data_IF_036918829037
#
_entry.id   IF_036918829037
#
_cell.length_a   1.000
_cell.length_b   1.000
_cell.length_c   1.000
_cell.angle_alpha   90.00
_cell.angle_beta   90.00
_cell.angle_gamma   90.00
#
_symmetry.space_group_name_H-M   'P 1'
#
loop_
_entity.id
_entity.type
_entity.pdbx_description
1 polymer ?
#
# COMPACT_ATOMS: atom_id res chain seq x y z
N UNK A 1 2.47 13.84 -29.23
CA UNK A 1 2.56 15.12 -30.93
C UNK A 1 2.46 14.70 -31.91
N UNK A 2 1.64 14.94 -32.22
CA UNK A 2 1.50 14.63 -34.08
C UNK A 2 2.07 15.40 -35.10
N UNK A 3 2.50 15.29 -36.05
CA UNK A 3 2.94 16.22 -37.07
C UNK A 3 1.91 17.32 -37.40
N UNK A 4 0.77 17.45 -37.07
CA UNK A 4 0.23 18.68 -37.66
C UNK A 4 0.32 19.60 -36.31
N UNK A 5 0.24 18.65 -35.18
CA UNK A 5 0.43 19.84 -33.89
C UNK A 5 1.36 20.76 -33.37
N UNK A 6 2.98 19.71 -34.43
CA UNK A 6 3.56 20.69 -34.22
C UNK A 6 3.96 21.81 -35.44
N UNK A 7 3.81 21.20 -36.40
CA UNK A 7 3.34 22.61 -37.27
C UNK A 7 2.74 23.12 -37.35
N UNK A 8 1.55 23.37 -37.37
CA UNK A 8 0.36 24.06 -37.90
C UNK A 8 -0.08 24.76 -36.20
N UNK A 9 -0.20 24.15 -35.11
CA UNK A 9 -0.42 24.92 -34.04
C UNK A 9 0.45 25.53 -33.11
N UNK A 10 0.42 25.77 -31.66
CA UNK A 10 1.21 27.01 -31.31
C UNK A 10 2.52 25.94 -31.24
N UNK A 11 3.66 26.98 -31.20
CA UNK A 11 5.10 26.88 -31.33
C UNK A 11 5.47 26.22 -29.62
N UNK A 12 4.90 26.74 -28.43
CA UNK A 12 4.97 26.18 -26.97
C UNK A 12 4.55 24.99 -26.40
N UNK A 13 3.59 24.57 -27.52
CA UNK A 13 3.16 23.08 -27.34
C UNK A 13 4.29 22.60 -26.92
N UNK A 14 5.79 22.15 -28.00
CA UNK A 14 6.44 21.32 -27.69
C UNK A 14 6.62 21.59 -25.87
N UNK A 15 6.97 22.61 -25.83
CA UNK A 15 7.86 22.84 -24.22
C UNK A 15 6.23 22.39 -23.18
N UNK A 16 5.12 22.61 -23.11
CA UNK A 16 3.70 21.46 -22.34
C UNK A 16 4.21 20.01 -22.38
N UNK A 17 4.28 19.54 -23.59
CA UNK A 17 4.30 18.05 -23.82
C UNK A 17 5.39 17.67 -22.70
N UNK A 18 6.49 18.23 -23.01
CA UNK A 18 7.95 17.58 -22.24
C UNK A 18 7.71 17.79 -20.97
N UNK A 19 7.18 18.73 -20.37
CA UNK A 19 6.84 19.01 -19.06
C UNK A 19 6.05 17.73 -18.81
N UNK A 20 4.69 17.60 -19.76
CA UNK A 20 4.13 16.04 -19.11
C UNK A 20 4.34 14.91 -18.66
N UNK A 21 5.44 15.50 -20.21
CA UNK A 21 6.14 14.03 -19.82
C UNK A 21 7.54 13.76 -18.57
N UNK A 22 7.45 14.64 -18.25
CA UNK A 22 8.54 14.69 -17.28
C UNK A 22 7.72 14.34 -16.25
N UNK A 23 6.66 14.66 -15.80
CA UNK A 23 5.70 14.51 -14.50
C UNK A 23 5.18 12.87 -14.97
N UNK A 24 4.76 12.46 -16.04
CA UNK A 24 4.40 10.86 -16.01
C UNK A 24 5.65 10.38 -15.65
N UNK A 25 7.27 10.26 -16.43
CA UNK A 25 8.08 9.98 -15.83
C UNK A 25 8.34 9.60 -13.99
N UNK A 26 8.19 10.80 -13.35
CA UNK A 26 8.11 10.74 -11.58
C UNK A 26 7.16 10.15 -11.30
N UNK A 27 5.92 10.42 -11.79
CA UNK A 27 4.79 9.28 -11.75
C UNK A 27 5.11 7.69 -11.60
N UNK A 28 5.40 7.28 -12.52
CA UNK A 28 6.39 5.98 -12.93
C UNK A 28 7.01 5.47 -11.96
N UNK A 29 8.21 6.54 -12.33
CA UNK A 29 9.02 6.09 -10.98
C UNK A 29 8.82 6.35 -9.62
N UNK A 30 7.77 6.89 -8.85
CA UNK A 30 6.97 6.81 -7.93
C UNK A 30 6.65 5.51 -7.49
N UNK A 31 5.43 4.92 -8.49
CA UNK A 31 4.61 3.78 -9.11
C UNK A 31 5.60 2.38 -9.11
N UNK A 32 7.14 2.38 -9.29
CA UNK A 32 7.65 1.63 -9.82
C UNK A 32 8.31 0.89 -7.85
N UNK A 33 8.40 2.33 -7.08
CA UNK A 33 9.46 2.44 -6.01
C UNK A 33 8.55 1.50 -5.07
N UNK A 34 6.99 1.92 -5.03
CA UNK A 34 5.77 1.36 -4.55
C UNK A 34 5.45 -0.06 -4.82
N UNK A 35 5.57 -0.63 -5.61
CA UNK A 35 5.72 -1.78 -6.26
C UNK A 35 6.96 -2.91 -5.70
N UNK A 36 8.48 -1.76 -5.56
CA UNK A 36 9.52 -2.37 -5.08
C UNK A 36 9.46 -3.11 -3.52
N UNK A 37 8.45 -2.12 -2.72
CA UNK A 37 8.27 -2.13 -1.55
C UNK A 37 7.34 -3.31 -1.12
N UNK A 38 6.02 -3.46 -2.48
CA UNK A 38 5.18 -4.96 -2.44
C UNK A 38 6.18 -6.20 -2.43
N UNK A 39 7.11 -6.00 -3.59
CA UNK A 39 8.54 -7.21 -3.93
C UNK A 39 8.86 -7.80 -2.75
N UNK A 40 9.76 -6.42 -2.16
CA UNK A 40 10.62 -6.74 -1.47
C UNK A 40 9.71 -7.57 0.05
N UNK A 41 8.35 -7.16 0.48
CA UNK A 41 7.56 -7.60 1.56
C UNK A 41 7.02 -9.00 1.49
N UNK A 42 7.01 -9.17 0.05
CA UNK A 42 6.13 -10.90 -0.23
C UNK A 42 7.60 -11.63 0.09
N UNK A 43 8.93 -11.35 -1.19
CA UNK A 43 10.27 -11.94 -0.81
C UNK A 43 10.65 -12.24 0.91
N UNK A 44 10.94 -10.94 1.68
CA UNK A 44 10.97 -11.10 2.88
C UNK A 44 9.90 -12.40 3.59
N UNK A 45 8.15 -12.13 3.38
CA UNK A 45 7.80 -12.91 4.10
C UNK A 45 8.08 -14.28 4.20
N UNK A 46 8.18 -14.39 2.44
CA UNK A 46 8.15 -16.17 1.98
C UNK A 46 9.24 -16.33 2.48
N UNK A 47 10.42 -15.96 2.85
CA UNK A 47 11.78 -16.26 2.98
C UNK A 47 11.68 -16.60 4.83
N UNK A 48 11.25 -15.48 5.68
CA UNK A 48 11.00 -15.88 7.04
C UNK A 48 10.23 -17.07 6.88
N UNK A 49 8.83 -17.11 6.44
CA UNK A 49 8.06 -18.45 6.49
C UNK A 49 8.88 -19.90 6.32
N UNK A 50 10.01 -19.71 5.58
CA UNK A 50 10.29 -21.43 4.75
C UNK A 50 11.66 -21.15 6.01
N UNK A 51 12.62 -20.16 6.46
CA UNK A 51 14.08 -20.38 6.96
C UNK A 51 13.91 -20.30 8.50
N UNK A 52 13.14 -18.91 8.80
CA UNK A 52 13.05 -18.32 10.50
C UNK A 52 11.71 -19.10 11.19
N UNK A 53 11.18 -19.43 10.42
CA UNK A 53 9.60 -19.60 11.24
C UNK A 53 9.46 -20.98 12.59
N UNK A 54 9.45 -20.57 13.37
CA UNK A 54 9.79 -21.55 14.40
C UNK A 54 8.53 -22.89 14.53
N UNK A 55 8.49 -23.93 14.61
CA UNK A 55 7.60 -25.15 14.68
C UNK A 55 6.43 -24.54 15.41
N UNK A 56 5.65 -24.99 14.93
CA UNK A 56 4.35 -24.81 15.80
C UNK A 56 3.52 -23.09 15.23
N UNK A 57 4.39 -22.16 14.97
CA UNK A 57 3.85 -21.16 14.34
C UNK A 57 3.20 -20.84 13.33
N UNK A 58 2.10 -20.25 13.37
CA UNK A 58 1.40 -19.72 12.07
C UNK A 58 2.52 -19.24 10.92
N UNK A 59 2.10 -19.41 9.80
CA UNK A 59 2.84 -18.28 8.64
C UNK A 59 2.43 -17.07 8.52
N UNK A 60 3.29 -16.02 8.69
CA UNK A 60 3.11 -14.86 8.17
C UNK A 60 2.71 -14.84 7.38
N UNK A 61 1.45 -13.15 6.99
CA UNK A 61 1.05 -13.23 6.15
C UNK A 61 1.23 -11.55 5.21
N UNK A 62 1.45 -11.81 3.68
CA UNK A 62 1.88 -10.77 2.93
C UNK A 62 0.36 -9.76 3.17
N UNK A 63 0.51 -8.74 3.48
CA UNK A 63 0.08 -7.57 3.33
C UNK A 63 -1.48 -7.38 2.99
N UNK A 64 -2.36 -7.64 4.03
CA UNK A 64 -3.73 -7.71 2.87
C UNK A 64 -4.65 -6.55 2.68
N UNK A 65 -4.08 -5.39 3.03
CA UNK A 65 -4.73 -3.90 2.57
C UNK A 65 -3.44 -3.28 2.19
N UNK A 66 -3.61 -2.42 1.09
CA UNK A 66 -2.57 -1.56 0.19
C UNK A 66 -2.17 -0.53 1.30
N UNK A 67 -0.96 0.22 0.75
CA UNK A 67 -0.12 1.05 2.06
C UNK A 67 -0.86 2.25 1.82
N UNK A 68 -0.99 3.29 2.77
CA UNK A 68 -1.63 4.31 2.99
C UNK A 68 -1.01 5.45 2.41
N UNK A 69 -0.81 6.17 1.06
CA UNK A 69 0.19 7.36 0.61
C UNK A 69 -0.04 8.60 0.34
N UNK A 70 -1.42 8.81 1.59
CA UNK A 70 -1.63 9.90 2.37
C UNK A 70 -1.70 9.98 3.79
N UNK A 71 -1.47 11.05 4.70
CA UNK A 71 -1.80 10.96 6.10
C UNK A 71 -3.16 10.63 6.51
N UNK A 72 -4.31 11.22 6.01
CA UNK A 72 -5.63 10.88 6.30
C UNK A 72 -6.03 9.40 6.16
N UNK A 73 -5.25 8.76 4.93
CA UNK A 73 -5.48 7.30 4.83
C UNK A 73 -4.61 6.35 6.11
N UNK A 74 -3.39 6.91 6.49
CA UNK A 74 -2.98 6.37 7.92
C UNK A 74 -4.08 6.27 8.96
N UNK A 75 -4.42 7.97 9.17
CA UNK A 75 -5.63 8.23 10.41
C UNK A 75 -6.74 7.35 10.10
N UNK A 76 -7.20 7.03 9.21
CA UNK A 76 -8.21 6.11 8.53
C UNK A 76 -8.13 4.32 9.10
N UNK A 77 -6.71 4.52 8.84
CA UNK A 77 -6.25 2.85 8.88
C UNK A 77 -5.82 2.31 10.13
N UNK A 78 -5.41 3.58 11.35
CA UNK A 78 -5.47 3.29 12.44
C UNK A 78 -5.86 3.51 13.52
N UNK A 79 -7.24 4.31 13.25
CA UNK A 79 -8.78 4.06 13.58
C UNK A 79 -9.59 2.59 13.39
N UNK A 80 -9.40 2.10 12.11
CA UNK A 80 -9.76 0.83 12.00
C UNK A 80 -9.54 -0.28 12.36
N UNK A 81 -7.76 -0.06 12.92
CA UNK A 81 -7.42 -0.90 13.84
C UNK A 81 -7.99 -0.64 15.43
N UNK A 82 -7.55 0.33 15.71
CA UNK A 82 -8.52 0.68 16.86
C UNK A 82 -9.67 -0.12 17.22
N UNK A 83 -10.60 -0.26 16.63
CA UNK A 83 -11.80 -0.42 16.49
C UNK A 83 -12.16 -2.02 16.15
N UNK A 84 -10.97 -3.03 15.44
CA UNK A 84 -10.77 -3.91 15.51
C UNK A 84 -10.24 -4.65 16.78
N UNK A 85 -9.46 -3.88 17.33
CA UNK A 85 -8.96 -4.60 18.99
C UNK A 85 -10.17 -4.07 19.40
N UNK A 86 -10.73 -2.96 19.76
CA UNK A 86 -11.80 -3.40 20.73
C UNK A 86 -13.01 -4.09 20.56
N UNK A 87 -12.98 -4.54 19.59
CA UNK A 87 -14.24 -5.10 19.00
C UNK A 87 -13.88 -6.65 19.80
N UNK A 88 -12.43 -7.36 19.50
CA UNK A 88 -12.43 -8.19 19.63
C UNK A 88 -12.08 -8.41 21.91
N UNK A 89 -11.59 -7.34 22.12
CA UNK A 89 -11.64 -7.15 23.47
C UNK A 89 -12.80 -7.32 24.26
N UNK A 90 -14.12 -6.67 23.58
CA UNK A 90 -15.60 -6.62 24.16
C UNK A 90 -16.01 -8.70 23.63
N UNK A 91 -15.80 -8.90 22.72
CA UNK A 91 -15.97 -10.04 22.72
C UNK A 91 -15.03 -11.71 23.47
N UNK A 92 -14.17 -11.26 23.97
CA UNK A 92 -13.25 -11.89 24.97
C UNK A 92 -13.98 -11.46 26.53
N UNK A 93 -13.93 -10.37 26.64
CA UNK A 93 -14.80 -9.78 28.31
C UNK A 93 -16.34 -10.57 28.12
N UNK A 94 -16.65 -10.40 27.12
CA UNK A 94 -18.10 -11.23 27.07
C UNK A 94 -17.72 -12.83 26.85
N UNK A 95 -17.27 -13.16 26.74
CA UNK A 95 -17.16 -14.53 26.74
C UNK A 95 -16.20 -15.16 28.00
N UNK A 96 -15.55 -14.21 28.65
CA UNK A 96 -14.91 -14.52 29.97
C UNK A 96 -16.03 -14.59 31.15
N UNK A 97 -16.68 -13.29 31.16
CA UNK A 97 -18.13 -13.22 31.77
C UNK A 97 -19.27 -14.74 32.12
N UNK A 98 -19.53 -15.05 30.44
CA UNK A 98 -20.34 -16.33 30.56
C UNK A 98 -19.91 -17.35 30.96
N UNK A 99 -18.66 -17.73 31.15
CA UNK A 99 -17.64 -18.65 31.74
C UNK A 99 -17.56 -18.87 33.13
N UNK A 100 -18.11 -17.86 33.77
CA UNK A 100 -18.26 -17.75 35.31
C UNK A 100 -19.77 -17.57 35.66
N UNK A 101 -20.68 -17.61 34.81
CA UNK A 101 -21.96 -18.22 35.27
C UNK A 101 -22.60 -19.32 35.02
#
# INVERSE_FOLDING_TARGET
MSYDEFYLQDVELTKFYRQAYEMKEDQKNSQLWLQGMYVYDAISTSLYNVFYRKSGQQATSYPSKPYPLTDKQKEVDQQLTIEEEQAKAKVWMNTLVNGYE
#
